data_IF_251361374497
#
_entry.id   IF_251361374497
#
_cell.length_a   1.000
_cell.length_b   1.000
_cell.length_c   1.000
_cell.angle_alpha   90.00
_cell.angle_beta   90.00
_cell.angle_gamma   90.00
#
_symmetry.space_group_name_H-M   'P 1'
#
loop_
_entity.id
_entity.type
_entity.pdbx_description
1 polymer ?
#
# COMPACT_ATOMS: atom_id res chain seq x y z
N UNK A 1 22.14 -25.12 13.20
CA UNK A 1 21.88 -25.22 14.45
C UNK A 1 23.37 -25.36 15.37
N UNK A 2 23.54 -24.25 16.12
CA UNK A 2 24.73 -23.84 16.47
C UNK A 2 25.09 -24.08 18.42
N UNK A 3 23.84 -24.13 19.02
CA UNK A 3 23.88 -24.83 20.44
C UNK A 3 23.57 -25.55 20.46
N UNK A 4 24.13 -26.37 21.75
CA UNK A 4 23.27 -27.84 22.42
C UNK A 4 22.22 -27.97 23.00
N UNK A 5 21.21 -26.60 23.27
CA UNK A 5 20.10 -26.25 23.13
C UNK A 5 19.58 -26.18 22.27
N UNK A 6 19.71 -26.47 21.02
CA UNK A 6 19.05 -26.19 19.59
C UNK A 6 18.53 -27.68 18.89
N UNK A 7 16.99 -27.67 18.73
CA UNK A 7 16.45 -29.10 18.11
C UNK A 7 15.59 -28.61 16.86
N UNK A 8 16.00 -29.59 15.96
CA UNK A 8 15.01 -29.05 14.76
C UNK A 8 14.24 -30.04 14.55
N UNK A 9 12.92 -30.22 13.86
CA UNK A 9 12.02 -31.42 13.21
C UNK A 9 11.39 -31.04 12.00
N UNK A 10 11.69 -31.68 11.18
CA UNK A 10 10.72 -31.93 9.89
C UNK A 10 8.90 -32.07 9.77
N UNK A 11 8.36 -31.54 9.72
CA UNK A 11 6.73 -31.98 9.67
C UNK A 11 5.84 -31.98 8.78
N UNK A 12 5.23 -32.66 8.47
CA UNK A 12 4.71 -32.98 7.40
C UNK A 12 3.56 -34.76 6.97
N UNK A 13 3.33 -34.48 5.90
CA UNK A 13 2.35 -33.84 5.43
C UNK A 13 1.44 -33.04 5.73
N UNK A 14 0.94 -31.73 5.61
CA UNK A 14 -0.20 -31.00 6.24
C UNK A 14 -0.48 -29.84 5.32
N UNK A 15 -1.86 -30.13 5.28
CA UNK A 15 -2.13 -28.65 4.66
C UNK A 15 -1.87 -27.54 5.37
N UNK A 16 -1.64 -26.26 4.42
CA UNK A 16 -1.24 -24.59 4.98
C UNK A 16 -1.96 -24.67 6.32
N UNK A 17 -1.38 -24.10 7.16
CA UNK A 17 -1.84 -24.22 8.56
C UNK A 17 -2.49 -25.04 10.15
N UNK A 18 -2.76 -26.51 9.31
CA UNK A 18 -2.49 -27.38 9.89
C UNK A 18 -0.87 -28.16 10.40
N UNK A 19 -0.99 -28.45 12.13
CA UNK A 19 0.38 -28.89 12.57
C UNK A 19 0.34 -30.44 11.94
N UNK A 20 1.53 -30.93 11.87
CA UNK A 20 1.73 -32.02 11.64
C UNK A 20 2.78 -32.61 12.44
N UNK A 21 2.37 -34.28 12.29
CA UNK A 21 3.70 -34.94 13.69
C UNK A 21 4.64 -34.54 12.84
N UNK A 22 5.79 -34.69 13.79
CA UNK A 22 7.28 -35.07 13.13
C UNK A 22 7.52 -36.17 12.52
N UNK A 23 8.30 -36.05 11.06
CA UNK A 23 8.47 -37.00 9.95
C UNK A 23 10.18 -37.20 10.14
N UNK A 24 10.82 -36.44 10.25
CA UNK A 24 12.15 -36.47 10.81
C UNK A 24 12.49 -36.00 11.73
N UNK A 25 13.40 -36.23 12.38
CA UNK A 25 14.33 -35.75 13.52
C UNK A 25 15.46 -35.13 12.72
N UNK A 26 16.07 -33.83 13.12
CA UNK A 26 16.92 -33.15 12.41
C UNK A 26 18.22 -33.35 13.46
N UNK A 27 19.68 -33.74 13.42
CA UNK A 27 20.42 -33.70 14.35
C UNK A 27 20.49 -33.03 15.75
N UNK A 28 20.61 -33.22 17.06
CA UNK A 28 19.63 -32.38 18.07
C UNK A 28 21.19 -32.40 18.98
N UNK A 29 22.28 -32.09 18.36
CA UNK A 29 23.27 -31.93 18.85
C UNK A 29 24.69 -31.19 17.93
N UNK A 30 25.13 -29.85 17.86
CA UNK A 30 26.74 -30.06 16.83
C UNK A 30 26.52 -28.77 15.81
N UNK A 31 27.15 -28.36 15.47
CA UNK A 31 27.24 -27.57 14.30
C UNK A 31 27.02 -27.91 12.86
N UNK A 32 25.58 -27.85 12.03
CA UNK A 32 25.43 -28.35 11.06
C UNK A 32 24.88 -27.10 10.03
N UNK A 33 25.61 -26.89 9.01
CA UNK A 33 25.08 -26.15 8.28
C UNK A 33 24.65 -27.00 6.81
N UNK A 34 24.68 -28.07 6.75
CA UNK A 34 23.98 -28.81 5.64
C UNK A 34 24.08 -30.49 6.24
N UNK A 35 22.62 -31.31 5.69
CA UNK A 35 21.77 -32.46 6.25
C UNK A 35 21.08 -33.12 5.30
N UNK A 36 21.38 -33.88 5.02
CA UNK A 36 20.44 -35.11 3.44
C UNK A 36 19.62 -35.73 4.54
N UNK A 37 18.13 -35.43 3.99
CA UNK A 37 17.27 -36.50 4.15
C UNK A 37 17.32 -36.77 2.45
N UNK A 38 16.58 -38.21 2.75
CA UNK A 38 16.02 -38.99 1.57
C UNK A 38 15.04 -38.68 2.26
N UNK A 39 13.81 -38.43 0.77
CA UNK A 39 12.63 -38.55 0.74
C UNK A 39 11.76 -39.45 -0.26
N UNK A 40 10.80 -39.78 -0.06
CA UNK A 40 10.22 -40.64 -0.84
C UNK A 40 9.72 -39.42 -2.49
N UNK A 41 9.27 -40.59 -3.55
CA UNK A 41 8.65 -39.12 -4.80
C UNK A 41 7.57 -38.53 -4.26
N UNK A 42 6.48 -38.27 -3.38
CA UNK A 42 5.57 -38.29 -3.46
C UNK A 42 6.16 -37.51 -1.92
N UNK A 43 6.94 -37.11 -0.71
CA UNK A 43 7.21 -36.10 -0.29
C UNK A 43 8.54 -35.12 -0.67
N UNK A 44 8.46 -35.45 -1.48
CA UNK A 44 9.57 -34.46 -2.71
C UNK A 44 8.10 -33.87 -3.41
N UNK A 45 7.20 -34.27 -4.15
CA UNK A 45 5.84 -33.93 -4.61
C UNK A 45 5.02 -32.63 -3.71
N UNK A 46 4.59 -32.99 -1.94
CA UNK A 46 4.70 -32.58 -0.80
C UNK A 46 5.55 -30.87 -0.96
N UNK A 47 6.63 -31.91 -0.23
CA UNK A 47 7.93 -30.76 -0.40
C UNK A 47 7.77 -29.38 -1.39
N UNK A 48 7.58 -29.92 -2.14
CA UNK A 48 7.41 -28.89 -3.61
C UNK A 48 6.17 -27.88 -3.16
N UNK A 49 5.07 -28.37 -2.80
CA UNK A 49 3.56 -28.18 -2.97
C UNK A 49 3.61 -27.22 -1.23
N UNK A 50 4.46 -27.15 -0.83
CA UNK A 50 4.91 -26.29 0.60
C UNK A 50 3.94 -27.25 1.86
N UNK A 51 3.91 -28.66 1.50
CA UNK A 51 3.21 -29.64 2.63
C UNK A 51 4.04 -29.92 3.79
N UNK A 52 5.75 -29.63 3.48
CA UNK A 52 6.41 -29.37 4.33
C UNK A 52 6.91 -28.71 5.69
N UNK A 53 7.38 -28.60 6.63
CA UNK A 53 8.03 -27.07 7.26
C UNK A 53 9.11 -27.64 8.62
N UNK A 54 10.20 -26.61 9.25
CA UNK A 54 10.83 -26.88 9.58
C UNK A 54 10.69 -26.63 10.60
N UNK A 55 10.54 -27.05 12.10
CA UNK A 55 10.22 -25.98 13.33
C UNK A 55 11.67 -26.38 13.71
N UNK A 56 12.51 -25.27 14.25
CA UNK A 56 13.49 -24.95 15.14
C UNK A 56 13.37 -24.31 16.55
N UNK A 57 13.40 -24.99 17.40
CA UNK A 57 13.68 -24.37 18.98
C UNK A 57 15.10 -24.40 19.42
N UNK A 58 15.29 -22.51 20.20
CA UNK A 58 16.58 -22.17 20.27
C UNK A 58 16.36 -21.18 21.41
N UNK A 59 17.21 -20.63 22.08
CA UNK A 59 17.69 -19.68 22.76
C UNK A 59 16.72 -18.51 23.01
N UNK A 60 17.38 -17.98 21.09
CA UNK A 60 16.61 -16.65 20.52
C UNK A 60 15.41 -16.99 20.30
N UNK A 61 14.52 -17.94 20.24
CA UNK A 61 13.07 -18.52 19.69
C UNK A 61 12.98 -19.57 20.64
N UNK A 62 12.93 -19.58 22.13
CA UNK A 62 12.06 -20.55 22.76
C UNK A 62 10.66 -21.21 22.69
N UNK A 63 9.95 -20.38 21.97
CA UNK A 63 8.90 -21.38 21.39
C UNK A 63 8.57 -22.33 20.15
N UNK A 64 10.28 -21.79 19.02
CA UNK A 64 9.98 -22.26 17.97
C UNK A 64 10.27 -21.87 17.09
N UNK A 65 10.87 -21.71 15.74
CA UNK A 65 11.20 -21.08 14.86
C UNK A 65 9.83 -21.17 13.65
N UNK A 66 9.11 -20.04 13.44
CA UNK A 66 8.23 -19.87 12.46
C UNK A 66 8.21 -19.75 11.15
N UNK A 67 7.31 -20.47 10.13
CA UNK A 67 7.76 -19.81 8.81
C UNK A 67 6.58 -19.27 8.12
N UNK A 68 6.18 -18.45 7.28
CA UNK A 68 5.52 -17.96 6.89
C UNK A 68 5.90 -18.27 5.45
N UNK A 69 4.64 -18.84 4.82
CA UNK A 69 4.68 -19.36 3.48
C UNK A 69 3.71 -18.55 2.86
N UNK A 70 3.83 -18.68 1.54
CA UNK A 70 2.38 -18.41 0.62
C UNK A 70 1.43 -19.87 0.28
N UNK A 71 0.32 -19.21 0.60
CA UNK A 71 -0.53 -20.14 0.80
C UNK A 71 -0.26 -21.54 -0.77
N UNK A 72 -0.47 -20.55 -2.13
CA UNK A 72 0.49 -21.35 -2.92
C UNK A 72 1.85 -21.00 -3.62
N UNK A 73 2.60 -21.84 -4.45
CA UNK A 73 3.65 -20.91 -4.89
C UNK A 73 3.74 -20.25 -6.62
N UNK A 74 2.29 -20.73 -6.95
CA UNK A 74 1.94 -19.89 -8.20
C UNK A 74 0.62 -19.63 -7.95
N UNK A 75 0.04 -18.90 -8.38
CA UNK A 75 -1.18 -18.46 -8.39
C UNK A 75 -1.71 -17.76 -10.02
N UNK A 76 -3.30 -18.09 -10.29
CA UNK A 76 -4.08 -17.77 -11.24
C UNK A 76 -4.70 -17.15 -10.97
N UNK A 77 -5.04 -15.40 -11.41
CA UNK A 77 -6.06 -14.54 -11.65
C UNK A 77 -6.48 -14.23 -12.88
N UNK A 78 -7.92 -14.04 -13.26
CA UNK A 78 -8.19 -13.88 -14.11
C UNK A 78 -8.03 -12.25 -14.39
N UNK A 79 -7.95 -11.67 -15.42
CA UNK A 79 -7.84 -9.87 -15.74
C UNK A 79 -8.88 -9.52 -14.80
N UNK A 80 -10.35 -9.89 -15.73
CA UNK A 80 -11.62 -9.19 -15.66
C UNK A 80 -11.96 -10.15 -13.65
N UNK A 81 -11.04 -10.25 -12.84
CA UNK A 81 -11.32 -10.90 -11.56
C UNK A 81 -11.24 -9.65 -10.86
N UNK A 82 -11.01 -8.18 -10.84
CA UNK A 82 -10.80 -7.17 -10.27
C UNK A 82 -10.02 -7.02 -9.24
N UNK A 83 -10.00 -8.10 -8.49
CA UNK A 83 -8.73 -8.14 -7.75
C UNK A 83 -8.24 -9.97 -7.10
N UNK A 84 -6.63 -9.82 -7.44
CA UNK A 84 -6.46 -11.21 -6.50
C UNK A 84 -6.25 -11.19 -4.61
N UNK A 85 -7.08 -12.01 -4.10
CA UNK A 85 -6.53 -12.25 -2.31
C UNK A 85 -5.53 -13.21 -2.83
N UNK A 86 -4.08 -12.44 -1.96
CA UNK A 86 -3.21 -13.00 -1.23
C UNK A 86 -3.30 -13.89 -0.09
N UNK A 87 -3.37 -14.83 0.06
CA UNK A 87 -3.16 -15.51 1.17
C UNK A 87 -1.73 -16.04 2.19
N UNK A 88 -1.27 -15.64 3.17
CA UNK A 88 -0.28 -15.52 3.79
C UNK A 88 -0.68 -15.96 5.37
N UNK A 89 0.18 -17.71 5.23
CA UNK A 89 0.20 -18.35 6.37
C UNK A 89 1.24 -18.62 7.06
N UNK A 90 0.79 -18.70 8.39
CA UNK A 90 1.84 -18.78 9.48
C UNK A 90 1.67 -20.13 10.18
N UNK A 91 2.86 -20.86 10.13
CA UNK A 91 3.10 -22.29 10.52
C UNK A 91 4.10 -22.35 11.70
N UNK A 92 3.60 -22.99 12.87
CA UNK A 92 4.58 -23.36 13.82
C UNK A 92 3.71 -22.96 15.19
N UNK A 93 4.62 -22.31 15.96
CA UNK A 93 3.94 -21.58 17.37
C UNK A 93 3.00 -20.39 16.72
N UNK A 94 1.73 -20.38 17.38
CA UNK A 94 0.98 -19.26 17.02
C UNK A 94 0.52 -18.25 18.27
N UNK A 95 1.23 -18.68 19.32
CA UNK A 95 0.83 -17.85 21.20
C UNK A 95 1.78 -16.99 20.91
N UNK A 96 2.63 -16.46 20.21
CA UNK A 96 3.06 -15.04 20.22
C UNK A 96 2.67 -14.11 18.99
N UNK A 97 2.03 -12.63 19.03
CA UNK A 97 2.30 -12.06 17.92
C UNK A 97 3.35 -11.92 17.23
N UNK A 98 3.66 -12.05 15.62
CA UNK A 98 4.18 -11.47 14.25
C UNK A 98 3.92 -11.02 13.80
N UNK A 99 5.08 -10.18 12.95
CA UNK A 99 4.74 -9.69 11.95
C UNK A 99 5.61 -9.60 10.39
N UNK A 100 5.32 -9.83 9.07
CA UNK A 100 5.50 -10.36 7.88
C UNK A 100 5.20 -8.28 6.69
N UNK A 101 6.57 -8.29 6.19
CA UNK A 101 6.38 -7.08 5.45
C UNK A 101 6.15 -8.03 3.77
N UNK A 102 5.17 -7.33 3.33
CA UNK A 102 4.57 -8.23 1.54
C UNK A 102 5.04 -6.94 0.76
N UNK A 103 5.37 -7.12 0.21
CA UNK A 103 5.35 -6.06 -1.53
C UNK A 103 4.97 -6.96 -2.86
N UNK A 104 4.45 -6.52 -3.74
CA UNK A 104 4.57 -6.68 -5.34
C UNK A 104 5.42 -6.35 -6.05
N UNK A 105 6.15 -6.49 -7.09
CA UNK A 105 7.35 -6.13 -7.60
C UNK A 105 6.75 -6.90 -9.98
N UNK A 106 7.13 -6.22 -10.39
CA UNK A 106 6.59 -6.27 -11.89
C UNK A 106 7.64 -7.72 -12.55
N UNK A 107 6.95 -8.29 -13.22
CA UNK A 107 7.57 -9.04 -13.95
C UNK A 107 7.44 -9.17 -15.43
N UNK A 108 6.35 -9.70 -16.66
CA UNK A 108 5.62 -9.12 -17.31
C UNK A 108 4.62 -8.38 -17.52
N UNK A 109 3.81 -8.44 -16.34
CA UNK A 109 2.96 -7.38 -15.78
C UNK A 109 3.75 -6.36 -15.00
N UNK A 110 3.17 -5.21 -15.13
CA UNK A 110 3.24 -3.88 -14.47
C UNK A 110 2.66 -3.45 -13.37
N UNK A 111 2.59 -2.33 -12.60
CA UNK A 111 1.96 -1.67 -12.01
C UNK A 111 1.69 -0.42 -12.45
N UNK A 112 1.83 -0.07 -13.73
CA UNK A 112 1.49 1.45 -14.32
C UNK A 112 0.19 0.87 -15.32
N UNK A 113 0.42 -0.79 -15.73
CA UNK A 113 -0.80 -1.20 -16.51
C UNK A 113 -1.73 -2.21 -16.17
N UNK A 114 -1.75 -3.67 -15.13
CA UNK A 114 -1.89 -4.13 -15.48
C UNK A 114 -2.41 -4.50 -13.95
N UNK A 115 -1.83 -4.13 -12.97
CA UNK A 115 -1.94 -4.73 -10.98
C UNK A 115 -2.01 -3.31 -10.68
N UNK A 116 -2.22 -3.38 -9.13
CA UNK A 116 -2.01 -1.87 -8.49
C UNK A 116 -0.87 -2.31 -7.69
N UNK A 117 0.05 -1.55 -7.47
CA UNK A 117 1.02 -2.26 -6.46
C UNK A 117 0.49 -2.04 -4.64
N UNK A 118 0.49 -3.70 -4.30
CA UNK A 118 0.17 -3.77 -3.35
C UNK A 118 1.41 -3.95 -2.25
N UNK A 119 1.52 -3.21 -1.12
CA UNK A 119 2.48 -3.53 -0.08
C UNK A 119 2.52 -3.23 1.37
N UNK A 120 2.78 -3.48 2.19
CA UNK A 120 2.96 -3.29 4.12
C UNK A 120 2.55 -4.16 4.97
N UNK A 121 2.48 -4.26 5.89
CA UNK A 121 3.08 -5.38 6.74
C UNK A 121 1.47 -6.39 7.48
N UNK A 122 1.50 -7.19 7.42
CA UNK A 122 0.85 -8.13 8.07
C UNK A 122 0.90 -8.62 9.31
N UNK A 123 -0.05 -8.16 10.29
CA UNK A 123 0.11 -8.57 11.84
C UNK A 123 -0.74 -9.69 12.24
N UNK A 124 -0.03 -10.83 12.85
CA UNK A 124 -0.55 -12.10 13.26
C UNK A 124 -0.48 -11.54 14.96
N UNK A 125 -1.84 -11.54 15.42
CA UNK A 125 -2.05 -11.46 17.03
C UNK A 125 -2.15 -12.66 17.37
N UNK A 126 -1.45 -13.19 18.57
CA UNK A 126 -1.73 -14.44 19.11
C UNK A 126 -2.69 -15.09 18.59
N UNK A 127 -2.44 -16.77 18.69
CA UNK A 127 -3.46 -17.90 18.03
C UNK A 127 -4.04 -17.57 16.53
N UNK A 128 -3.54 -16.40 15.77
CA UNK A 128 -3.83 -15.89 14.20
C UNK A 128 -2.90 -16.98 13.33
N UNK A 129 -2.99 -17.81 12.74
CA UNK A 129 -2.45 -18.63 11.90
C UNK A 129 -2.41 -17.96 10.14
N UNK A 130 -3.58 -17.23 9.93
CA UNK A 130 -3.18 -16.82 8.34
C UNK A 130 -3.87 -15.59 8.30
N UNK A 131 -3.82 -14.37 7.20
CA UNK A 131 -3.73 -13.24 7.04
C UNK A 131 -3.41 -13.02 5.04
N UNK A 132 -4.55 -12.44 5.25
CA UNK A 132 -4.09 -12.06 3.49
C UNK A 132 -4.56 -10.66 3.41
N UNK A 133 -3.79 -10.31 1.69
CA UNK A 133 -3.99 -9.13 1.55
C UNK A 133 -4.28 -8.86 0.20
N UNK A 134 -5.54 -7.74 -0.87
CA UNK A 134 -5.69 -7.83 -1.91
C UNK A 134 -4.38 -7.01 -3.50
N UNK A 135 -4.60 -8.01 -3.85
CA UNK A 135 -3.83 -7.01 -5.03
C UNK A 135 -4.94 -6.76 -6.23
N UNK A 136 -5.11 -5.50 -6.71
CA UNK A 136 -6.31 -4.99 -7.70
C UNK A 136 -5.35 -5.32 -8.61
N UNK A 137 -6.21 -5.52 -9.73
CA UNK A 137 -5.95 -5.92 -10.86
C UNK A 137 -6.43 -5.08 -11.94
N UNK A 138 -5.89 -4.70 -13.20
CA UNK A 138 -6.73 -3.79 -13.89
C UNK A 138 -7.15 -4.99 -14.89
N UNK A 139 -8.32 -4.30 -15.59
CA UNK A 139 -9.09 -5.27 -16.43
C UNK A 139 -9.37 -3.92 -17.35
N UNK A 140 -8.47 -3.96 -18.64
CA UNK A 140 -8.65 -3.48 -19.67
C UNK A 140 -9.07 -4.26 -21.21
N UNK A 141 -8.43 -3.44 -22.34
CA UNK A 141 -9.28 -4.22 -24.09
C UNK A 141 -8.35 -4.46 -24.25
N UNK A 142 -6.91 -4.97 -23.92
CA UNK A 142 -6.24 -5.21 -24.95
C UNK A 142 -5.47 -6.59 -24.89
N UNK A 143 -5.52 -7.40 -25.51
CA UNK A 143 -4.96 -8.17 -26.11
C UNK A 143 -3.55 -8.37 -25.66
N UNK A 144 -3.49 -8.80 -24.53
CA UNK A 144 -1.47 -8.94 -24.12
C UNK A 144 -1.22 -9.90 -23.94
N UNK A 145 -2.02 -11.27 -23.49
CA UNK A 145 -1.73 -12.68 -23.27
C UNK A 145 -1.54 -12.69 -22.11
N UNK A 146 -0.76 -13.88 -21.59
CA UNK A 146 -0.73 -13.63 -19.78
C UNK A 146 -0.06 -13.56 -19.72
N UNK A 147 0.16 -12.66 -18.62
CA UNK A 147 1.60 -11.91 -17.41
C UNK A 147 1.43 -12.08 -16.55
N UNK A 148 2.93 -11.49 -15.95
CA UNK A 148 3.25 -12.19 -14.25
C UNK A 148 3.58 -11.30 -13.61
N UNK A 149 3.18 -11.09 -12.10
CA UNK A 149 3.83 -10.14 -11.48
C UNK A 149 4.43 -11.28 -10.38
N UNK A 150 5.50 -10.80 -8.96
CA UNK A 150 5.64 -11.03 -8.12
C UNK A 150 5.44 -10.68 -7.02
N UNK A 151 5.03 -11.59 -5.80
CA UNK A 151 4.66 -11.29 -4.58
C UNK A 151 6.00 -11.79 -3.50
N UNK A 152 6.39 -11.05 -2.65
CA UNK A 152 7.64 -10.89 -1.97
C UNK A 152 7.16 -10.81 -0.51
N UNK A 153 7.89 -11.74 0.43
CA UNK A 153 7.49 -11.47 1.71
C UNK A 153 8.67 -11.55 2.59
N UNK A 154 9.14 -10.03 3.25
CA UNK A 154 10.26 -9.51 4.16
C UNK A 154 10.42 -9.30 5.00
N UNK A 155 11.53 -8.76 5.49
CA UNK A 155 11.49 -8.02 7.50
C UNK A 155 10.11 -8.92 8.14
N UNK A 156 10.48 -10.78 8.64
CA UNK A 156 9.75 -11.10 9.97
C UNK A 156 10.33 -10.38 11.38
N UNK A 157 9.48 -10.42 12.10
CA UNK A 157 9.51 -10.21 13.82
C UNK A 157 9.01 -10.88 14.43
N UNK A 158 9.62 -11.91 15.24
CA UNK A 158 9.05 -12.66 15.95
C UNK A 158 8.96 -14.04 15.39
N UNK A 159 9.68 -14.02 13.68
CA UNK A 159 9.36 -15.23 13.07
C UNK A 159 10.06 -15.55 12.14
N UNK A 160 10.35 -16.51 11.51
CA UNK A 160 11.54 -16.79 10.19
C UNK A 160 10.46 -16.65 8.88
N UNK A 161 11.33 -16.81 7.33
CA UNK A 161 10.67 -16.95 6.42
C UNK A 161 11.13 -18.48 5.68
N UNK A 162 9.99 -18.63 5.23
CA UNK A 162 10.32 -20.06 4.56
C UNK A 162 10.63 -19.88 3.17
N UNK A 163 11.54 -20.62 2.33
CA UNK A 163 11.44 -21.06 1.15
C UNK A 163 10.55 -21.37 0.42
N UNK A 164 9.98 -21.00 -0.52
CA UNK A 164 10.30 -19.77 -1.24
C UNK A 164 9.36 -18.72 -0.17
N UNK A 165 10.03 -17.35 -0.47
CA UNK A 165 9.94 -16.27 0.39
C UNK A 165 9.17 -15.30 -0.97
N UNK A 166 8.82 -15.49 -2.04
CA UNK A 166 8.49 -14.93 -3.00
C UNK A 166 7.71 -15.94 -3.97
N UNK A 167 6.46 -15.81 -4.73
CA UNK A 167 5.43 -15.85 -5.62
C UNK A 167 5.38 -15.67 -6.77
N UNK A 168 5.20 -15.77 -7.72
CA UNK A 168 4.89 -15.46 -9.15
C UNK A 168 3.42 -15.15 -9.19
N UNK A 169 2.57 -14.33 -9.34
CA UNK A 169 1.15 -14.66 -9.70
C UNK A 169 1.21 -14.08 -11.50
N UNK A 170 0.27 -15.22 -12.03
CA UNK A 170 -0.17 -14.90 -13.37
C UNK A 170 -1.51 -14.59 -13.39
N UNK A 171 -1.35 -13.27 -14.28
CA UNK A 171 -2.54 -12.64 -15.02
C UNK A 171 -3.10 -13.52 -16.49
N UNK A 172 -4.45 -13.80 -16.18
CA UNK A 172 -5.12 -14.69 -17.50
C UNK A 172 -5.40 -13.72 -18.09
N UNK A 173 -5.25 -12.99 -19.47
CA UNK A 173 -5.66 -12.25 -20.54
C UNK A 173 -7.20 -13.05 -20.41
N UNK A 174 -8.26 -12.25 -20.74
CA UNK A 174 -9.82 -12.32 -20.85
C UNK A 174 -10.30 -11.91 -22.49
N UNK A 175 -9.16 -10.95 -22.95
CA UNK A 175 -9.32 -10.20 -23.96
C UNK A 175 -9.33 -10.96 -25.72
N UNK A 176 -9.75 -10.85 -26.34
CA UNK A 176 -10.08 -11.98 -27.42
C UNK A 176 -9.70 -10.96 -28.92
N UNK A 177 -9.57 -9.96 -29.28
CA UNK A 177 -9.06 -8.90 -29.81
C UNK A 177 -8.23 -7.56 -29.61
N UNK A 178 -7.60 -7.53 -29.94
CA UNK A 178 -7.13 -5.79 -29.73
C UNK A 178 -8.03 -4.89 -29.89
N UNK A 179 -7.93 -3.89 -29.00
CA UNK A 179 -8.75 -2.45 -29.02
C UNK A 179 -8.15 -1.61 -30.44
N UNK A 180 -9.31 -1.55 -30.96
CA UNK A 180 -8.94 -0.08 -32.01
C UNK A 180 -8.78 1.28 -31.36
N UNK A 181 -9.10 1.11 -29.92
CA UNK A 181 -8.73 2.61 -29.32
C UNK A 181 -8.28 2.60 -27.96
N UNK A 182 -7.67 3.41 -27.45
CA UNK A 182 -7.04 3.37 -26.00
C UNK A 182 -7.87 2.61 -25.32
N UNK A 183 -7.66 1.93 -24.46
CA UNK A 183 -9.05 1.33 -23.07
C UNK A 183 -9.36 2.50 -22.25
N UNK A 184 -8.12 3.20 -21.60
CA UNK A 184 -8.70 4.46 -20.95
C UNK A 184 -9.92 5.46 -21.45
N UNK A 185 -9.89 5.44 -22.81
CA UNK A 185 -11.44 6.30 -23.26
C UNK A 185 -12.48 5.99 -23.51
N UNK A 186 -12.75 4.45 -22.71
CA UNK A 186 -13.92 3.74 -22.00
C UNK A 186 -14.18 4.83 -20.91
N UNK A 187 -15.51 5.27 -20.60
CA UNK A 187 -15.93 5.60 -19.38
C UNK A 187 -15.58 5.04 -17.88
N UNK A 188 -15.94 3.75 -17.99
CA UNK A 188 -16.30 2.64 -17.00
C UNK A 188 -14.91 2.53 -16.58
N UNK A 189 -14.08 2.20 -17.39
CA UNK A 189 -12.34 1.83 -17.21
C UNK A 189 -11.99 2.76 -16.45
N UNK A 190 -12.42 4.15 -17.18
CA UNK A 190 -11.61 5.54 -17.16
C UNK A 190 -11.61 5.82 -15.32
N UNK A 191 -13.51 5.86 -14.85
CA UNK A 191 -14.18 6.13 -13.51
C UNK A 191 -13.36 5.04 -12.76
N UNK A 192 -13.20 3.67 -12.88
CA UNK A 192 -12.70 2.43 -11.84
C UNK A 192 -11.08 2.92 -11.81
N UNK A 193 -10.24 3.05 -12.73
CA UNK A 193 -8.90 3.58 -12.88
C UNK A 193 -8.83 4.52 -11.70
N UNK A 194 -9.27 5.48 -11.44
CA UNK A 194 -9.44 6.77 -10.37
C UNK A 194 -9.73 6.09 -8.75
N UNK A 195 -10.64 5.31 -9.02
CA UNK A 195 -10.24 4.34 -7.70
C UNK A 195 -9.83 3.40 -7.33
N UNK A 196 -8.92 2.76 -8.13
CA UNK A 196 -7.68 2.17 -8.07
C UNK A 196 -6.25 3.11 -7.58
N UNK A 197 -6.12 4.23 -8.41
CA UNK A 197 -5.23 4.92 -8.69
C UNK A 197 -5.23 5.73 -6.89
N UNK A 198 -6.24 6.16 -7.15
CA UNK A 198 -6.39 7.49 -6.31
C UNK A 198 -6.84 6.98 -4.11
N UNK A 199 -7.67 6.32 -4.60
CA UNK A 199 -8.18 4.90 -3.41
C UNK A 199 -7.90 3.48 -2.91
N UNK A 200 -7.36 3.21 -3.92
CA UNK A 200 -7.01 1.88 -3.84
C UNK A 200 -7.77 1.21 -3.28
N UNK A 201 -8.84 0.88 -4.31
CA UNK A 201 -10.09 -0.01 -3.49
C UNK A 201 -10.64 -0.17 -4.83
N UNK A 202 -11.78 -1.14 -5.00
CA UNK A 202 -12.67 -1.51 -6.20
C UNK A 202 -13.70 -0.29 -5.81
N UNK A 203 -14.65 -0.04 -6.90
CA UNK A 203 -15.48 1.17 -6.92
C UNK A 203 -16.42 0.30 -6.03
N UNK A 204 -17.22 1.37 -4.88
CA UNK A 204 -19.03 1.13 -5.07
C UNK A 204 -19.79 0.80 -6.06
N UNK A 205 -20.99 0.27 -5.88
CA UNK A 205 -21.79 0.30 -7.05
C UNK A 205 -22.33 1.62 -7.17
N UNK A 206 -22.74 2.43 -6.18
CA UNK A 206 -23.64 3.58 -6.45
C UNK A 206 -22.38 4.47 -6.78
N UNK A 207 -21.29 4.83 -6.65
CA UNK A 207 -20.21 5.86 -6.74
C UNK A 207 -19.50 5.39 -7.98
N UNK A 208 -19.67 4.05 -8.84
CA UNK A 208 -19.51 3.65 -10.21
C UNK A 208 -20.40 4.08 -10.88
N UNK A 209 -21.46 4.05 -10.95
CA UNK A 209 -22.84 4.35 -11.31
C UNK A 209 -22.83 6.25 -11.64
N UNK A 210 -22.40 6.73 -10.48
CA UNK A 210 -22.65 8.03 -10.35
C UNK A 210 -21.49 8.40 -11.05
N UNK A 211 -20.44 8.28 -11.08
CA UNK A 211 -19.37 8.93 -11.99
C UNK A 211 -19.50 8.37 -13.07
N UNK A 212 -19.95 7.08 -13.77
CA UNK A 212 -20.21 6.69 -15.22
C UNK A 212 -21.00 8.01 -16.00
N UNK A 213 -22.25 7.71 -14.85
CA UNK A 213 -23.33 8.45 -15.71
C UNK A 213 -22.82 10.07 -15.50
N UNK A 214 -21.83 10.53 -14.88
CA UNK A 214 -21.46 12.11 -15.20
C UNK A 214 -21.03 12.30 -15.99
N UNK A 215 -20.47 11.22 -16.99
CA UNK A 215 -19.58 11.56 -17.94
C UNK A 215 -20.44 11.55 -19.23
N UNK A 216 -21.34 10.34 -19.11
CA UNK A 216 -22.05 9.65 -20.21
C UNK A 216 -23.21 10.64 -20.06
N UNK A 217 -23.95 11.50 -19.68
CA UNK A 217 -24.79 12.53 -19.60
C UNK A 217 -24.75 13.48 -20.91
N UNK A 218 -23.29 13.28 -21.35
CA UNK A 218 -23.12 14.23 -22.41
C UNK A 218 -23.31 13.99 -23.94
N UNK A 219 -23.56 12.32 -24.18
CA UNK A 219 -23.87 11.99 -25.24
C UNK A 219 -22.36 11.73 -25.88
N UNK A 220 -22.56 12.30 -27.30
CA UNK A 220 -21.45 11.77 -28.27
C UNK A 220 -20.65 13.66 -28.53
N UNK A 221 -21.32 13.99 -27.30
CA UNK A 221 -20.35 15.52 -27.14
C UNK A 221 -18.93 15.45 -26.85
N UNK A 222 -17.73 15.46 -27.34
CA UNK A 222 -16.76 15.24 -27.21
C UNK A 222 -15.89 16.64 -26.03
N UNK A 223 -16.35 17.57 -26.13
CA UNK A 223 -16.50 18.62 -25.51
C UNK A 223 -16.40 18.72 -24.02
N UNK A 224 -17.84 18.35 -24.17
CA UNK A 224 -18.81 18.26 -22.99
C UNK A 224 -17.70 16.91 -21.93
N UNK A 225 -17.70 15.48 -22.76
CA UNK A 225 -17.04 14.47 -21.99
C UNK A 225 -15.55 14.99 -21.30
N UNK A 226 -15.24 15.90 -22.22
CA UNK A 226 -13.44 16.24 -21.69
C UNK A 226 -13.59 17.08 -20.51
N UNK A 227 -14.84 17.82 -20.62
CA UNK A 227 -14.61 18.33 -19.18
C UNK A 227 -15.22 17.84 -18.14
N UNK A 228 -15.86 16.64 -18.07
CA UNK A 228 -16.68 15.49 -17.29
C UNK A 228 -14.84 14.77 -16.69
N UNK A 229 -14.71 14.32 -17.84
CA UNK A 229 -13.43 13.15 -17.41
C UNK A 229 -12.74 14.82 -16.42
N UNK A 230 -12.52 15.37 -16.59
CA UNK A 230 -11.71 16.48 -15.80
C UNK A 230 -12.07 16.73 -14.26
N UNK A 231 -13.67 16.78 -14.23
CA UNK A 231 -14.23 17.22 -13.38
C UNK A 231 -14.54 15.96 -12.38
N UNK A 232 -14.46 14.94 -13.30
CA UNK A 232 -14.56 13.37 -12.59
C UNK A 232 -13.03 13.43 -11.95
N UNK A 233 -12.15 13.28 -12.43
CA UNK A 233 -10.59 13.24 -11.79
C UNK A 233 -10.21 13.98 -10.66
N UNK A 234 -10.49 15.37 -10.78
CA UNK A 234 -10.28 16.21 -10.00
C UNK A 234 -11.17 15.99 -8.84
N UNK A 235 -12.46 15.79 -8.51
CA UNK A 235 -12.99 14.80 -7.32
C UNK A 235 -12.63 13.95 -6.60
N UNK A 236 -12.16 12.90 -7.69
CA UNK A 236 -11.12 12.19 -6.27
C UNK A 236 -10.18 12.66 -5.33
N UNK A 237 -9.41 13.36 -5.49
CA UNK A 237 -8.53 14.04 -4.64
C UNK A 237 -8.95 15.05 -3.91
N UNK A 238 -10.23 15.79 -4.25
CA UNK A 238 -11.50 16.15 -3.17
C UNK A 238 -12.38 15.41 -2.19
N UNK A 239 -12.07 14.02 -2.45
CA UNK A 239 -12.79 13.43 -1.85
C UNK A 239 -12.84 13.61 -0.30
N UNK A 240 -13.74 13.15 0.51
CA UNK A 240 -13.34 12.90 1.87
C UNK A 240 -12.25 11.79 1.83
N UNK A 241 -12.63 10.50 1.17
CA UNK A 241 -11.71 9.84 1.17
C UNK A 241 -10.26 9.78 0.80
N UNK A 242 -9.71 10.86 0.17
CA UNK A 242 -8.66 11.01 -0.22
C UNK A 242 -7.95 12.10 0.65
N UNK A 243 -9.02 13.15 0.94
CA UNK A 243 -8.53 14.06 2.07
C UNK A 243 -8.33 13.71 3.36
N UNK A 244 -8.85 12.16 3.88
CA UNK A 244 -8.63 11.71 5.14
C UNK A 244 -7.34 10.75 5.25
N UNK A 245 -7.31 10.17 3.66
CA UNK A 245 -6.13 9.18 3.72
C UNK A 245 -5.08 9.86 2.90
N UNK A 246 -4.72 9.89 1.79
CA UNK A 246 -3.41 10.30 0.91
C UNK A 246 -3.34 11.54 1.52
N UNK A 247 -4.37 12.74 1.64
CA UNK A 247 -3.42 13.91 1.68
C UNK A 247 -3.43 14.15 3.49
N UNK A 248 -3.86 12.96 4.24
CA UNK A 248 -3.14 13.16 5.55
C UNK A 248 -1.68 12.19 5.56
N UNK A 249 -1.66 11.50 4.60
CA UNK A 249 -0.19 10.78 4.44
C UNK A 249 0.91 11.78 3.89
N UNK A 250 0.41 12.50 2.88
CA UNK A 250 1.10 13.50 2.64
C UNK A 250 1.26 14.79 3.50
N UNK A 251 1.08 15.38 4.72
CA UNK A 251 1.05 15.73 5.86
C UNK A 251 2.50 15.20 6.64
N UNK A 252 1.73 14.28 7.29
CA UNK A 252 2.57 12.99 8.08
C UNK A 252 4.14 13.35 7.88
N UNK A 253 4.27 12.93 6.41
CA UNK A 253 5.84 13.12 6.04
C UNK A 253 6.28 14.90 6.04
N UNK A 254 5.35 15.61 5.74
CA UNK A 254 5.63 17.35 6.00
C UNK A 254 6.15 17.21 7.50
N UNK A 255 5.17 17.09 8.30
CA UNK A 255 5.93 17.72 9.23
C UNK A 255 6.43 16.66 10.09
N UNK A 256 6.71 15.45 9.70
CA UNK A 256 7.61 14.45 10.37
C UNK A 256 8.98 14.49 9.86
N UNK A 257 9.10 14.99 8.75
CA UNK A 257 10.74 14.69 8.01
C UNK A 257 10.62 16.43 7.00
N UNK A 258 10.16 17.29 6.91
CA UNK A 258 10.24 18.38 6.31
C UNK A 258 10.39 18.16 4.84
N UNK A 259 9.41 16.91 4.33
CA UNK A 259 9.36 16.43 3.03
C UNK A 259 8.45 16.23 2.21
N UNK A 260 8.28 16.35 0.81
CA UNK A 260 7.46 15.35 0.51
C UNK A 260 7.48 13.44 0.34
N UNK A 261 6.46 13.21 0.91
CA UNK A 261 6.67 11.46 0.34
C UNK A 261 7.05 11.28 -0.76
N UNK A 262 7.76 10.05 -1.04
CA UNK A 262 7.96 9.64 -2.24
C UNK A 262 6.91 8.71 -2.66
N UNK A 263 6.86 7.93 -4.20
CA UNK A 263 5.35 7.71 -4.90
C UNK A 263 5.34 5.61 -3.83
N UNK A 264 6.72 5.34 -3.68
CA UNK A 264 6.95 3.98 -3.13
C UNK A 264 6.54 3.93 -1.60
N UNK A 265 6.52 5.44 -0.88
CA UNK A 265 6.25 5.69 0.26
C UNK A 265 4.67 5.78 0.74
N UNK A 266 4.26 6.32 -0.16
CA UNK A 266 3.06 7.12 -0.34
C UNK A 266 1.88 6.14 -0.40
N UNK A 267 2.11 5.12 -1.10
CA UNK A 267 1.22 3.86 -1.43
C UNK A 267 0.93 3.32 -0.41
N UNK A 268 1.65 2.37 0.30
CA UNK A 268 1.40 1.73 1.35
C UNK A 268 0.94 2.30 2.24
N UNK A 269 1.53 3.18 2.55
CA UNK A 269 0.64 3.94 3.84
C UNK A 269 -0.92 4.25 3.62
N UNK A 270 -0.82 5.22 2.59
CA UNK A 270 -2.45 5.60 2.34
C UNK A 270 -3.23 3.90 2.26
N UNK A 271 -2.96 3.14 2.02
CA UNK A 271 -3.94 1.94 1.82
C UNK A 271 -4.21 1.13 3.42
N UNK A 272 -3.13 1.31 3.93
CA UNK A 272 -3.02 1.20 5.58
C UNK A 272 -3.80 1.93 6.03
N UNK A 273 -4.48 3.16 5.74
CA UNK A 273 -5.24 4.59 6.56
C UNK A 273 -6.88 3.74 5.76
N UNK A 274 -6.68 3.75 4.23
CA UNK A 274 -8.01 3.99 3.61
C UNK A 274 -8.47 1.98 3.87
N UNK A 275 -7.69 1.66 4.59
CA UNK A 275 -8.14 -0.45 5.03
C UNK A 275 -9.70 -0.55 5.25
N UNK A 276 -10.50 -0.83 4.26
CA UNK A 276 -11.99 -1.71 4.60
C UNK A 276 -12.89 -0.15 5.30
N UNK A 277 -12.52 1.49 4.62
CA UNK A 277 -13.05 2.36 4.58
C UNK A 277 -14.03 2.47 2.83
N UNK A 278 -15.15 2.61 3.19
CA UNK A 278 -16.36 3.56 1.88
C UNK A 278 -16.91 4.63 2.30
N UNK A 279 -16.68 5.66 2.20
CA UNK A 279 -17.32 7.05 2.66
C UNK A 279 -18.53 6.58 2.58
N UNK A 280 -19.45 6.67 3.81
CA UNK A 280 -20.88 6.93 3.35
C UNK A 280 -21.67 5.08 3.52
N UNK A 281 -20.99 4.29 3.95
CA UNK A 281 -21.26 2.73 3.96
C UNK A 281 -21.18 2.46 5.68
N UNK A 282 -21.80 1.46 6.60
CA UNK A 282 -21.32 1.14 7.65
C UNK A 282 -20.85 1.98 8.75
N UNK A 283 -20.14 1.51 9.66
CA UNK A 283 -19.52 2.48 10.47
C UNK A 283 -18.10 3.61 10.07
N UNK A 284 -18.06 4.02 9.04
CA UNK A 284 -16.63 3.94 7.73
C UNK A 284 -15.68 5.10 9.26
N UNK A 285 -16.70 6.25 9.43
CA UNK A 285 -16.52 7.26 10.26
C UNK A 285 -15.18 6.07 11.68
N UNK A 286 -15.71 6.03 12.10
CA UNK A 286 -15.09 4.89 13.01
C UNK A 286 -13.59 3.93 12.56
N UNK A 287 -14.29 3.29 11.44
CA UNK A 287 -12.82 2.32 10.99
C UNK A 287 -12.07 3.39 10.73
N UNK A 288 -12.39 4.41 10.26
CA UNK A 288 -11.18 5.54 9.51
C UNK A 288 -10.16 6.22 10.72
N UNK A 289 -11.02 6.29 11.78
CA UNK A 289 -10.70 7.17 12.86
C UNK A 289 -9.29 6.36 13.90
N UNK A 290 -10.23 4.97 13.64
CA UNK A 290 -9.33 3.91 14.47
C UNK A 290 -7.68 3.69 13.41
N UNK A 291 -7.90 3.41 11.86
CA UNK A 291 -7.08 2.93 11.14
C UNK A 291 -5.89 4.20 11.34
N UNK A 292 -6.38 5.72 11.22
CA UNK A 292 -5.44 6.90 11.51
C UNK A 292 -4.45 6.96 12.95
N UNK A 293 -5.25 6.32 14.25
CA UNK A 293 -4.87 6.04 15.16
C UNK A 293 -4.38 5.49 15.55
N UNK A 294 -4.24 4.14 14.78
CA UNK A 294 -3.39 3.09 14.62
C UNK A 294 -2.22 3.13 13.64
N UNK A 295 -2.26 3.85 12.40
CA UNK A 295 -1.10 4.20 12.26
C UNK A 295 -0.34 5.62 12.57
N UNK A 296 -0.63 6.10 13.24
CA UNK A 296 -0.08 7.32 13.86
C UNK A 296 0.87 6.59 15.13
N UNK A 297 0.53 5.68 15.92
CA UNK A 297 0.73 4.74 16.75
C UNK A 297 2.26 4.37 15.98
N UNK A 298 2.08 3.63 14.99
CA UNK A 298 3.22 2.99 14.45
C UNK A 298 4.26 4.11 13.86
N UNK A 299 3.66 5.16 13.12
CA UNK A 299 4.28 5.94 12.60
C UNK A 299 5.44 6.08 13.44
N UNK A 300 4.97 6.85 14.60
CA UNK A 300 5.93 6.86 15.82
C UNK A 300 6.97 6.28 15.90
N UNK A 301 7.06 4.74 15.85
CA UNK A 301 7.58 3.73 16.16
C UNK A 301 8.62 3.72 15.39
N UNK A 302 8.76 4.17 14.05
CA UNK A 302 9.41 4.17 12.87
C UNK A 302 10.92 4.53 13.16
N UNK A 303 11.89 4.23 13.09
CA UNK A 303 13.35 4.57 12.99
C UNK A 303 13.77 5.69 12.79
N UNK A 304 13.07 6.80 11.57
CA UNK A 304 13.29 7.98 11.15
C UNK A 304 12.84 8.82 12.22
N UNK A 305 11.93 8.48 12.53
CA UNK A 305 10.28 9.35 13.35
C UNK A 305 11.51 9.58 15.05
N UNK A 306 11.65 8.43 15.75
CA UNK A 306 12.14 7.93 16.73
C UNK A 306 13.30 8.88 16.75
N UNK A 307 14.69 8.41 15.84
CA UNK A 307 15.88 8.97 15.57
C UNK A 307 15.45 10.89 15.78
N UNK A 308 14.68 11.51 14.88
CA UNK A 308 14.22 12.77 15.14
C UNK A 308 13.59 13.47 16.15
N UNK A 309 12.61 12.43 17.19
CA UNK A 309 11.88 13.10 18.34
C UNK A 309 12.01 12.59 19.46
N UNK A 310 12.38 11.13 19.56
CA UNK A 310 12.12 10.46 21.46
C UNK A 310 13.34 11.67 22.48
N UNK A 311 14.07 11.99 21.93
CA UNK A 311 15.04 12.85 22.74
C UNK A 311 14.90 14.27 23.28
N UNK A 312 13.46 14.68 22.45
CA UNK A 312 12.45 15.83 22.58
C UNK A 312 11.96 16.22 23.74
N UNK A 313 11.93 17.29 24.16
CA UNK A 313 10.83 17.56 25.08
C UNK A 313 9.05 17.83 24.88
N UNK A 314 8.31 17.52 25.70
CA UNK A 314 7.01 17.49 24.88
C UNK A 314 6.52 19.17 24.11
N UNK A 315 7.59 20.17 24.48
CA UNK A 315 7.43 21.72 23.90
C UNK A 315 8.08 21.66 22.81
N UNK A 316 9.07 20.96 22.86
CA UNK A 316 9.98 20.85 21.51
C UNK A 316 9.98 19.78 20.54
N UNK A 317 8.95 18.68 21.04
CA UNK A 317 8.10 17.91 19.99
C UNK A 317 7.24 18.61 19.29
N UNK A 318 6.24 19.42 19.82
CA UNK A 318 5.30 20.15 19.29
C UNK A 318 5.42 21.72 18.55
N UNK A 319 6.61 21.90 18.88
CA UNK A 319 7.50 23.01 18.03
C UNK A 319 7.98 22.49 16.88
N UNK A 320 8.39 21.56 17.06
CA UNK A 320 9.27 20.88 15.89
C UNK A 320 8.22 20.30 14.68
N UNK A 321 7.24 19.59 15.12
CA UNK A 321 6.37 19.27 14.33
C UNK A 321 5.64 20.81 13.25
N UNK A 322 5.53 21.62 14.57
CA UNK A 322 4.65 22.74 13.48
C UNK A 322 6.03 23.56 12.21
N UNK A 323 7.79 23.64 12.72
CA UNK A 323 8.63 24.43 12.65
C UNK A 323 8.84 23.10 11.01
N UNK A 324 8.65 21.79 10.95
CA UNK A 324 8.83 20.71 9.74
C UNK A 324 7.56 21.22 8.84
N UNK A 325 6.22 21.43 9.23
CA UNK A 325 5.35 22.05 8.80
C UNK A 325 5.03 23.34 8.37
N UNK A 326 6.17 24.18 8.82
CA UNK A 326 6.45 25.57 7.77
C UNK A 326 5.12 26.39 8.59
N UNK A 327 4.30 25.64 9.60
CA UNK A 327 3.47 26.68 9.95
C UNK A 327 3.48 27.58 11.50
N UNK A 328 2.81 28.72 11.67
CA UNK A 328 3.29 28.84 13.38
C UNK A 328 1.99 28.95 13.64
N UNK A 329 1.81 27.85 14.52
CA UNK A 329 0.57 28.19 15.34
C UNK A 329 0.47 29.50 16.72
N UNK A 330 -0.88 29.82 17.06
CA UNK A 330 -0.90 30.50 17.91
C UNK A 330 -0.73 30.02 19.43
N UNK A 331 -0.43 30.80 20.07
CA UNK A 331 0.18 30.57 21.62
C UNK A 331 -0.80 29.41 22.71
N UNK A 332 -1.91 29.71 22.23
CA UNK A 332 -2.88 29.31 22.60
C UNK A 332 -3.24 27.76 22.52
N UNK A 333 -2.70 27.49 20.75
CA UNK A 333 -3.04 26.31 20.13
C UNK A 333 -1.91 25.34 20.60
N UNK A 334 -0.84 25.75 20.61
CA UNK A 334 0.56 25.02 21.22
C UNK A 334 0.47 24.61 22.40
N UNK A 335 0.55 25.78 23.28
CA UNK A 335 0.48 25.75 24.96
C UNK A 335 -0.62 24.27 25.34
N UNK A 336 -2.08 24.39 24.50
CA UNK A 336 -2.79 23.40 24.68
C UNK A 336 -2.75 21.38 24.54
N UNK A 337 -1.63 21.95 23.24
CA UNK A 337 -0.85 20.58 23.14
C UNK A 337 0.34 20.16 23.79
N UNK A 338 0.66 21.08 23.86
CA UNK A 338 2.02 20.43 25.12
C UNK A 338 0.99 20.08 26.51
N UNK A 339 0.09 21.06 27.19
CA UNK A 339 -0.33 20.74 28.23
C UNK A 339 -1.16 19.61 28.52
N UNK A 340 -1.61 19.05 27.40
CA UNK A 340 -1.86 17.52 26.85
C UNK A 340 -1.44 16.37 26.81
N UNK A 341 0.09 16.69 26.35
CA UNK A 341 0.95 15.49 26.59
C UNK A 341 1.86 15.82 28.10
N UNK A 342 1.90 16.93 28.65
CA UNK A 342 2.23 16.46 30.19
C UNK A 342 1.17 15.95 31.14
N UNK A 343 -0.01 16.28 30.63
CA UNK A 343 -1.11 15.84 31.44
C UNK A 343 -1.03 14.07 31.01
N UNK A 344 -0.85 13.75 30.21
CA UNK A 344 -1.00 12.32 29.43
C UNK A 344 -1.83 12.21 28.93
N UNK A 345 -3.25 13.22 28.73
CA UNK A 345 -4.24 13.51 28.47
C UNK A 345 -4.32 13.15 26.64
N UNK A 346 -3.27 13.14 25.83
CA UNK A 346 -2.43 12.57 24.89
C UNK A 346 -1.66 12.22 24.34
N UNK A 347 -1.48 11.24 23.84
CA UNK A 347 -0.19 10.72 23.02
C UNK A 347 0.64 11.23 22.52
N UNK A 348 1.63 11.30 22.12
CA UNK A 348 2.61 12.05 20.48
C UNK A 348 2.23 11.62 19.30
N UNK A 349 1.24 10.63 18.91
CA UNK A 349 0.75 9.97 18.32
C UNK A 349 -0.43 10.48 17.75
N UNK A 350 -1.07 11.28 18.79
CA UNK A 350 -2.09 11.76 18.71
C UNK A 350 -1.83 13.29 18.72
N UNK A 351 -1.19 13.88 19.03
CA UNK A 351 -0.58 15.16 18.84
C UNK A 351 0.09 15.26 17.63
N UNK A 352 0.80 14.10 17.09
CA UNK A 352 1.08 13.95 15.53
C UNK A 352 -0.50 14.40 14.38
N UNK A 353 -1.34 13.74 14.62
CA UNK A 353 -2.78 14.01 13.95
C UNK A 353 -3.31 15.12 14.09
N UNK A 354 -3.05 15.69 15.36
CA UNK A 354 -3.71 17.25 15.50
C UNK A 354 -3.19 18.06 14.71
N UNK A 355 -1.61 18.09 14.61
CA UNK A 355 -1.29 19.06 13.93
C UNK A 355 -1.20 18.84 12.44
N UNK A 356 -1.10 17.73 11.96
CA UNK A 356 -1.31 17.62 10.57
C UNK A 356 -2.76 17.97 10.30
N UNK A 357 -3.70 17.81 11.40
CA UNK A 357 -5.03 18.67 10.82
C UNK A 357 -5.20 20.13 11.08
N UNK A 358 -4.15 20.99 11.68
CA UNK A 358 -4.23 22.45 11.63
C UNK A 358 -4.28 22.88 10.19
N UNK A 359 -5.46 23.83 10.34
CA UNK A 359 -6.31 24.43 8.82
C UNK A 359 -5.15 25.12 8.27
N UNK A 360 -4.08 25.54 8.65
CA UNK A 360 -3.50 26.45 8.28
C UNK A 360 -2.21 25.44 7.05
N UNK A 361 -1.88 24.56 7.62
CA UNK A 361 -1.23 23.46 7.23
C UNK A 361 -1.56 22.66 5.75
N UNK A 362 -3.00 22.20 6.18
CA UNK A 362 -3.60 21.94 5.14
C UNK A 362 -4.46 22.71 4.10
N UNK A 363 -4.44 24.18 3.84
CA UNK A 363 -4.66 25.27 3.43
C UNK A 363 -3.17 25.65 2.71
N UNK A 364 -2.15 25.58 3.35
CA UNK A 364 -0.72 25.92 2.81
C UNK A 364 -0.27 24.26 1.57
N UNK A 365 -0.15 23.06 2.13
CA UNK A 365 -0.26 22.03 1.53
C UNK A 365 -0.88 21.80 0.41
N UNK A 366 -2.10 22.18 0.65
CA UNK A 366 -3.40 21.45 -0.74
C UNK A 366 -2.66 21.54 -1.80
N UNK A 367 -2.25 22.66 -2.60
CA UNK A 367 -1.83 22.84 -3.75
C UNK A 367 -0.48 22.35 -4.31
N UNK A 368 0.68 22.25 -3.20
CA UNK A 368 1.67 21.31 -3.40
C UNK A 368 1.24 19.72 -3.84
N UNK A 369 0.49 19.39 -2.47
CA UNK A 369 0.31 18.54 -2.23
C UNK A 369 -1.04 17.52 -3.86
N UNK A 370 -2.02 18.56 -4.12
CA UNK A 370 -2.78 18.18 -5.46
C UNK A 370 -1.77 17.99 -6.81
N UNK A 371 -0.52 19.28 -7.18
CA UNK A 371 0.17 18.37 -8.15
C UNK A 371 0.82 17.45 -7.86
N UNK A 372 1.73 17.40 -6.54
CA UNK A 372 2.45 15.58 -6.66
C UNK A 372 1.17 14.41 -7.01
N UNK A 373 0.17 14.76 -6.77
CA UNK A 373 -1.15 13.90 -6.58
C UNK A 373 -1.39 13.24 -8.35
N UNK A 374 -1.14 14.53 -9.19
CA UNK A 374 -1.28 14.31 -10.57
C UNK A 374 -0.32 13.42 -11.32
N UNK A 375 1.34 13.09 -10.65
CA UNK A 375 2.31 12.28 -10.71
C UNK A 375 2.05 10.87 -10.25
N UNK A 376 1.82 10.84 -8.87
CA UNK A 376 1.35 9.66 -8.57
C UNK A 376 -0.24 8.67 -8.83
N UNK A 377 -0.93 9.47 -8.60
CA UNK A 377 -2.11 8.76 -9.53
C UNK A 377 -2.04 8.84 -10.68
N UNK A 378 -2.03 9.58 -11.91
CA UNK A 378 -2.05 9.37 -12.93
C UNK A 378 -0.43 8.49 -14.06
N UNK A 379 0.57 9.15 -13.47
CA UNK A 379 1.78 8.84 -13.73
C UNK A 379 2.56 7.48 -12.91
N UNK A 380 2.28 6.99 -12.25
CA UNK A 380 2.67 5.95 -10.77
C UNK A 380 4.39 6.48 -10.85
N UNK A 381 4.84 7.34 -10.71
CA UNK A 381 6.05 7.89 -10.12
C UNK A 381 6.41 9.21 -9.64
N UNK A 382 7.22 9.73 -9.24
CA UNK A 382 8.29 10.22 -8.40
C UNK A 382 8.12 11.67 -9.43
N UNK A 383 7.92 12.79 -9.25
CA UNK A 383 8.17 14.05 -10.59
C UNK A 383 9.41 13.86 -10.84
N UNK A 384 10.31 13.50 -10.04
CA UNK A 384 11.86 13.39 -10.54
C UNK A 384 12.32 12.16 -11.58
N UNK A 385 11.92 10.90 -11.36
CA UNK A 385 12.18 9.65 -11.83
C UNK A 385 11.96 9.94 -13.03
N UNK A 386 12.62 9.14 -14.48
CA UNK A 386 12.06 8.68 -15.72
C UNK A 386 10.85 9.25 -15.85
N UNK A 387 10.31 10.08 -17.16
CA UNK A 387 11.43 10.50 -17.91
C UNK A 387 12.08 11.92 -17.80
N UNK A 388 11.55 12.41 -16.88
CA UNK A 388 11.69 13.53 -15.75
C UNK A 388 13.17 13.27 -15.23
N UNK A 389 14.31 14.19 -15.15
CA UNK A 389 15.28 14.65 -14.66
C UNK A 389 15.94 15.37 -13.18
N UNK A 390 14.78 15.78 -13.32
CA UNK A 390 14.60 17.04 -12.04
C UNK A 390 13.25 17.06 -11.84
N UNK A 391 12.80 17.80 -11.07
CA UNK A 391 11.61 18.63 -10.10
C UNK A 391 10.68 19.84 -11.29
N UNK A 392 11.81 19.96 -12.64
CA UNK A 392 10.95 21.06 -13.20
C UNK A 392 9.52 21.14 -13.65
N UNK A 393 8.97 19.98 -13.86
CA UNK A 393 8.22 19.66 -14.32
C UNK A 393 6.74 19.69 -13.61
N UNK A 394 7.32 19.32 -12.00
CA UNK A 394 6.46 19.83 -10.78
C UNK A 394 6.18 21.03 -10.61
N UNK A 395 7.37 21.31 -10.72
CA UNK A 395 7.56 23.25 -10.17
C UNK A 395 6.73 24.47 -11.44
N UNK A 396 6.59 23.87 -12.26
CA UNK A 396 5.95 24.37 -13.75
C UNK A 396 4.37 24.32 -13.13
N UNK A 397 3.90 23.03 -13.12
CA UNK A 397 2.48 22.83 -12.50
C UNK A 397 2.36 23.65 -11.03
N UNK A 398 3.00 23.44 -10.16
CA UNK A 398 2.90 24.55 -8.75
C UNK A 398 3.12 25.83 -8.90
N UNK A 399 3.34 26.25 -10.35
CA UNK A 399 3.30 27.43 -10.38
C UNK A 399 2.33 28.08 -11.35
N UNK A 400 1.47 27.66 -12.50
CA UNK A 400 1.01 27.70 -12.73
C UNK A 400 -0.42 27.47 -12.04
N UNK A 401 -0.38 26.19 -11.61
CA UNK A 401 -1.48 26.41 -10.33
C UNK A 401 -1.95 27.61 -9.15
N UNK A 402 -0.97 28.46 -9.02
CA UNK A 402 -0.73 29.57 -8.40
C UNK A 402 -1.21 30.48 -8.85
N UNK A 403 -0.71 30.82 -10.17
CA UNK A 403 -1.40 31.85 -10.92
C UNK A 403 -2.70 32.14 -11.57
N UNK A 404 -3.33 30.99 -11.42
CA UNK A 404 -5.28 30.52 -11.15
C UNK A 404 -5.43 30.43 -10.49
N UNK A 405 -4.96 31.14 -8.73
CA UNK A 405 -5.39 30.79 -7.86
C UNK A 405 -5.72 29.38 -7.10
N UNK A 406 -5.22 28.57 -7.77
CA UNK A 406 -5.80 26.58 -7.51
C UNK A 406 -7.10 26.43 -8.21
N UNK A 407 -7.17 27.45 -9.43
CA UNK A 407 -7.95 26.61 -10.45
C UNK A 407 -7.24 26.03 -10.94
N UNK A 408 -7.45 24.59 -10.77
CA UNK A 408 -7.03 23.28 -11.69
C UNK A 408 -7.50 23.40 -13.62
N UNK A 409 -8.65 23.68 -13.74
CA UNK A 409 -9.54 23.98 -14.81
C UNK A 409 -8.84 25.32 -15.44
N UNK A 410 -8.43 26.34 -15.22
CA UNK A 410 -8.15 27.76 -15.74
C UNK A 410 -6.48 26.96 -15.89
N UNK A 411 -5.86 25.99 -15.43
CA UNK A 411 -4.18 25.61 -15.29
C UNK A 411 -4.21 24.58 -15.68
N UNK A 412 -5.10 24.29 -16.18
CA UNK A 412 -5.56 22.81 -17.54
C UNK A 412 -4.90 21.53 -17.21
N UNK A 413 -4.92 21.70 -15.88
CA UNK A 413 -3.61 20.62 -15.07
C UNK A 413 -3.98 19.47 -15.08
N UNK A 414 -5.51 18.93 -14.98
CA UNK A 414 -5.88 17.56 -14.63
C UNK A 414 -5.91 17.46 -16.08
N UNK A 415 -6.79 18.30 -17.11
CA UNK A 415 -6.24 17.98 -18.27
C UNK A 415 -5.63 17.20 -18.95
N UNK A 416 -4.34 18.19 -18.76
CA UNK A 416 -3.12 17.99 -19.23
C UNK A 416 -2.51 16.46 -18.94
N UNK A 417 -2.54 16.14 -17.61
CA UNK A 417 -1.95 14.51 -17.14
C UNK A 417 -3.12 13.62 -17.74
N UNK A 418 -4.46 13.53 -17.75
CA UNK A 418 -4.67 12.71 -18.26
C UNK A 418 -5.45 12.50 -19.79
N UNK A 419 -4.38 13.58 -20.48
CA UNK A 419 -4.77 13.60 -21.98
C UNK A 419 -2.97 13.12 -22.34
N UNK A 420 -2.08 13.08 -21.10
CA UNK A 420 -0.58 13.00 -21.95
C UNK A 420 -0.41 11.57 -22.48
N UNK A 421 0.33 11.67 -23.20
CA UNK A 421 1.35 10.46 -24.08
C UNK A 421 1.45 9.41 -22.65
N UNK A 422 2.25 9.63 -21.74
CA UNK A 422 2.36 8.80 -20.60
C UNK A 422 1.46 8.24 -19.51
N UNK A 423 -0.19 9.29 -19.26
CA UNK A 423 -0.96 8.39 -18.95
C UNK A 423 -1.94 7.39 -19.80
N UNK A 424 -1.82 7.72 -21.15
CA UNK A 424 -2.75 6.99 -22.32
C UNK A 424 -1.43 5.79 -22.14
N UNK A 425 -0.35 5.85 -22.20
CA UNK A 425 0.68 5.02 -22.40
C UNK A 425 0.82 3.50 -21.67
N UNK A 426 -0.01 3.71 -20.35
CA UNK A 426 -0.28 2.83 -19.13
C UNK A 426 -1.54 2.09 -19.97
N UNK A 427 -2.41 1.99 -20.99
CA UNK A 427 -3.25 1.57 -21.29
C UNK A 427 -3.46 1.61 -22.68
N UNK A 428 -2.28 1.07 -23.23
CA UNK A 428 -1.30 0.52 -24.73
C UNK A 428 -1.53 1.96 -25.10
N UNK A 429 -0.89 1.26 -27.12
CA UNK A 429 -1.05 2.58 -27.98
C UNK A 429 -1.60 3.83 -27.49
N UNK A 430 -1.40 5.18 -27.85
CA UNK A 430 -1.93 5.96 -27.76
C UNK A 430 -2.70 6.40 -28.50
#
# INVERSE_FOLDING_TARGET
>A
LSAAETFAKIHGPAAPGQTASPVFDLPSTGSFTDFRITLTPQQVNDLKAGLFYVNVRSAAFPAGEIRGQFGAVSATVSEGAGFKTINVVRLGDASAAVTVDYATSDGTATERSDYTTARGTLRFASGETQKSFDVLITDDGLQEGSETFNVTLSNPTGAALSIPSSAAVTITDNDSAPSSSNPIDDTQLFVRQHYLDFLSREPDASGFQFWTNNIESCGADQQCRAVRRVDTSAAFFLSIEFQQTGFLVYRLYGESFARQPRYGEFIPDTQEIGRGVIVGQGNWQQQLDANKQSFADEWVQRAAFKSAFDGLSNLDYVNKLYSNAGVTPTATERDALVAALDANAKTRSRVLLDVADNASFKQQEFRPAFVLMEYFGYLRRNPDDPPDHDRGGYDFWLAKLNQFGGNYVNAEMVRAFISSTEYRQRFGQP
#
